data_IF_630389307491
#
_entry.id   IF_630389307491
#
_cell.length_a   1.000
_cell.length_b   1.000
_cell.length_c   1.000
_cell.angle_alpha   90.00
_cell.angle_beta   90.00
_cell.angle_gamma   90.00
#
_symmetry.space_group_name_H-M   'P 1'
#
loop_
_entity.id
_entity.type
_entity.pdbx_description
1 polymer ?
#
# COMPACT_ATOMS: atom_id res chain seq x y z
N UNK A 1 -11.90 -8.64 34.77
CA UNK A 1 -11.55 -8.65 32.71
C UNK A 1 -12.37 -9.91 32.95
N UNK A 2 -13.25 -9.71 31.74
CA UNK A 2 -14.09 -10.68 31.03
C UNK A 2 -12.69 -12.46 30.35
N UNK A 3 -13.46 -13.05 30.05
CA UNK A 3 -12.48 -14.19 29.45
C UNK A 3 -12.85 -14.22 27.74
N UNK A 4 -12.12 -14.97 27.07
CA UNK A 4 -12.15 -14.76 25.64
C UNK A 4 -13.70 -15.40 25.40
N UNK A 5 -14.27 -15.45 24.68
CA UNK A 5 -15.78 -15.55 24.17
C UNK A 5 -14.79 -17.03 22.72
N UNK A 6 -15.07 -17.92 23.49
CA UNK A 6 -14.94 -19.28 22.30
C UNK A 6 -16.10 -19.82 22.21
N UNK A 7 -16.52 -20.21 20.45
CA UNK A 7 -17.53 -20.24 20.21
C UNK A 7 -17.51 -21.43 18.88
N UNK A 8 -16.86 -23.06 19.30
CA UNK A 8 -16.20 -23.72 18.38
C UNK A 8 -17.03 -25.41 18.43
N UNK A 9 -18.17 -25.02 19.30
CA UNK A 9 -18.69 -26.10 19.10
C UNK A 9 -19.88 -26.76 17.74
N UNK A 10 -19.93 -25.88 17.14
CA UNK A 10 -20.50 -26.20 15.73
C UNK A 10 -19.44 -25.63 14.56
N UNK A 11 -18.69 -26.24 13.52
CA UNK A 11 -18.21 -26.46 12.11
C UNK A 11 -19.75 -25.60 11.30
N UNK A 12 -19.30 -24.50 10.29
CA UNK A 12 -20.28 -24.35 9.05
C UNK A 12 -20.71 -25.36 8.24
N UNK A 13 -21.37 -25.44 7.75
CA UNK A 13 -21.59 -26.59 6.53
C UNK A 13 -20.65 -27.11 5.73
N UNK A 14 -20.32 -28.00 6.03
CA UNK A 14 -19.27 -28.64 4.90
C UNK A 14 -17.67 -28.52 5.65
N UNK A 15 -17.45 -28.03 6.74
CA UNK A 15 -16.02 -28.28 7.42
C UNK A 15 -16.36 -29.14 8.46
N UNK A 16 -14.98 -28.87 9.22
CA UNK A 16 -14.64 -29.84 10.41
C UNK A 16 -13.75 -28.87 10.71
N UNK A 17 -13.87 -28.50 12.64
CA UNK A 17 -13.12 -27.69 13.26
C UNK A 17 -11.52 -28.70 13.36
N UNK A 18 -10.40 -27.83 13.10
CA UNK A 18 -9.29 -28.80 13.38
C UNK A 18 -9.14 -29.12 14.93
N UNK A 19 -8.66 -30.14 15.64
CA UNK A 19 -8.52 -31.00 16.78
C UNK A 19 -7.81 -30.07 17.81
N UNK A 20 -6.73 -29.38 17.11
CA UNK A 20 -6.20 -28.13 17.53
C UNK A 20 -6.66 -26.91 17.65
N UNK A 21 -7.53 -26.48 16.94
CA UNK A 21 -8.49 -25.52 17.35
C UNK A 21 -9.50 -25.55 18.21
N UNK A 22 -10.21 -26.57 18.71
CA UNK A 22 -10.97 -26.93 19.61
C UNK A 22 -9.91 -26.75 20.84
N UNK A 23 -8.35 -27.43 20.96
CA UNK A 23 -7.63 -28.14 22.09
C UNK A 23 -7.67 -26.03 22.81
N UNK A 24 -6.95 -25.84 21.81
CA UNK A 24 -6.29 -24.11 22.25
C UNK A 24 -7.88 -23.63 22.45
N UNK A 25 -8.60 -23.72 21.98
CA UNK A 25 -10.50 -22.95 22.15
C UNK A 25 -10.67 -23.27 23.68
N UNK A 26 -10.27 -24.15 24.19
CA UNK A 26 -10.56 -24.73 25.37
C UNK A 26 -9.70 -24.17 26.15
N UNK A 27 -8.41 -24.41 26.02
CA UNK A 27 -7.15 -23.51 27.04
C UNK A 27 -7.70 -21.53 26.73
N UNK A 28 -7.89 -21.18 25.79
CA UNK A 28 -8.26 -19.73 25.63
C UNK A 28 -9.22 -19.31 26.19
N UNK A 29 -10.48 -20.24 26.48
CA UNK A 29 -11.25 -19.45 27.38
C UNK A 29 -11.56 -19.77 28.92
N UNK A 30 -9.96 -19.91 29.12
CA UNK A 30 -9.76 -19.65 30.63
C UNK A 30 -9.05 -18.53 31.03
N UNK A 31 -8.17 -18.12 29.96
CA UNK A 31 -7.88 -16.75 30.06
C UNK A 31 -8.54 -15.52 29.86
N UNK A 32 -7.93 -14.34 30.49
CA UNK A 32 -8.53 -13.44 30.55
C UNK A 32 -8.36 -12.65 29.10
N UNK A 33 -9.84 -11.72 28.74
CA UNK A 33 -9.65 -11.12 27.73
C UNK A 33 -8.57 -9.87 27.00
N UNK A 34 -8.09 -9.61 26.24
CA UNK A 34 -6.89 -8.69 26.38
C UNK A 34 -5.17 -9.16 26.43
N UNK A 35 -5.20 -10.76 27.23
CA UNK A 35 -4.01 -11.27 27.19
C UNK A 35 -3.29 -12.25 25.82
N UNK A 36 -3.90 -12.18 25.31
CA UNK A 36 -3.49 -12.52 23.72
C UNK A 36 -3.80 -11.84 22.82
N UNK A 37 -3.91 -10.23 22.93
CA UNK A 37 -4.30 -9.31 21.85
C UNK A 37 -5.77 -8.99 22.04
N UNK A 38 -6.09 -8.46 21.19
CA UNK A 38 -7.60 -7.77 21.06
C UNK A 38 -8.14 -8.32 19.94
N UNK A 39 -9.28 -9.05 20.19
CA UNK A 39 -10.18 -9.72 19.33
C UNK A 39 -11.64 -10.44 19.93
N UNK A 40 -12.81 -10.01 19.27
CA UNK A 40 -14.18 -10.26 20.06
C UNK A 40 -14.42 -11.75 20.03
N UNK A 41 -13.81 -12.69 19.37
CA UNK A 41 -13.93 -14.03 19.66
C UNK A 41 -13.39 -15.18 18.74
N UNK A 42 -13.25 -16.62 19.15
CA UNK A 42 -12.41 -17.83 18.89
C UNK A 42 -13.92 -17.97 17.96
N UNK A 43 -14.32 -18.17 16.70
CA UNK A 43 -15.29 -18.96 16.17
C UNK A 43 -15.16 -19.86 15.63
N UNK A 44 -16.51 -20.42 14.84
CA UNK A 44 -16.13 -21.24 13.71
C UNK A 44 -18.02 -21.09 12.92
N UNK A 45 -17.47 -19.89 12.11
CA UNK A 45 -18.54 -19.51 11.10
C UNK A 45 -18.33 -19.13 9.73
N UNK A 46 -19.76 -19.44 9.20
CA UNK A 46 -19.18 -19.32 7.51
C UNK A 46 -19.22 -17.63 7.38
N UNK A 47 -18.60 -17.26 6.32
CA UNK A 47 -17.64 -15.99 6.00
C UNK A 47 -18.71 -15.27 5.66
N UNK A 48 -18.77 -13.75 6.21
CA UNK A 48 -20.10 -13.50 5.49
C UNK A 48 -19.91 -13.02 3.88
N UNK A 49 -21.06 -12.73 3.04
CA UNK A 49 -21.31 -12.59 1.58
C UNK A 49 -21.19 -11.47 1.11
N UNK A 50 -21.13 -10.24 2.07
CA UNK A 50 -20.66 -9.23 2.03
C UNK A 50 -19.23 -9.03 1.62
N UNK A 51 -18.47 -9.54 2.57
CA UNK A 51 -16.97 -9.80 3.10
C UNK A 51 -16.77 -9.30 1.61
N UNK A 52 -16.80 -10.43 0.35
CA UNK A 52 -16.51 -10.22 -1.22
C UNK A 52 -17.81 -11.06 -2.18
N UNK A 53 -18.84 -10.40 -2.20
CA UNK A 53 -19.97 -11.02 -2.93
C UNK A 53 -19.28 -12.12 -4.07
N UNK A 54 -18.47 -11.60 -4.72
CA UNK A 54 -17.41 -12.31 -6.20
C UNK A 54 -17.20 -13.99 -5.46
N UNK A 55 -16.84 -13.34 -4.79
CA UNK A 55 -15.63 -14.97 -3.88
C UNK A 55 -16.24 -15.69 -3.11
N UNK A 56 -17.66 -15.23 -2.60
CA UNK A 56 -18.51 -15.54 -1.63
C UNK A 56 -18.68 -17.22 -1.51
N UNK A 57 -19.14 -17.36 -2.64
CA UNK A 57 -19.26 -19.27 -2.83
C UNK A 57 -17.86 -20.03 -2.56
N UNK A 58 -16.85 -19.45 -3.18
CA UNK A 58 -15.48 -20.30 -3.18
C UNK A 58 -14.97 -20.10 -1.68
N UNK A 59 -15.08 -18.88 -0.75
CA UNK A 59 -14.82 -18.62 0.36
C UNK A 59 -15.80 -19.33 1.38
N UNK A 60 -16.74 -19.86 1.09
CA UNK A 60 -17.63 -20.68 2.14
C UNK A 60 -17.57 -22.03 2.07
N UNK A 61 -17.27 -22.46 0.79
CA UNK A 61 -17.06 -23.61 0.68
C UNK A 61 -15.73 -24.41 1.23
N UNK A 62 -14.61 -23.51 0.64
CA UNK A 62 -13.38 -24.21 0.96
C UNK A 62 -12.78 -23.58 2.61
N UNK A 63 -13.41 -22.58 3.03
CA UNK A 63 -12.77 -21.61 4.27
C UNK A 63 -14.07 -21.27 5.49
N UNK A 64 -13.64 -21.29 6.35
CA UNK A 64 -14.13 -20.74 7.50
C UNK A 64 -13.32 -19.90 8.79
N UNK A 65 -14.25 -18.55 9.10
CA UNK A 65 -13.61 -17.60 9.78
C UNK A 65 -13.61 -18.18 11.41
N UNK A 66 -12.47 -17.92 11.90
CA UNK A 66 -12.38 -18.89 13.38
C UNK A 66 -11.83 -17.70 14.52
N UNK A 67 -11.24 -16.25 13.84
CA UNK A 67 -11.06 -15.34 14.80
C UNK A 67 -11.53 -14.12 14.37
N UNK A 68 -12.52 -13.43 15.05
CA UNK A 68 -13.07 -11.95 14.75
C UNK A 68 -11.94 -11.05 15.45
N UNK A 69 -11.64 -9.89 14.89
CA UNK A 69 -11.20 -8.89 14.97
C UNK A 69 -12.23 -7.45 15.53
N UNK A 70 -11.73 -6.31 16.03
CA UNK A 70 -12.76 -5.54 15.97
C UNK A 70 -12.75 -4.52 15.15
N UNK A 71 -12.02 -4.12 14.52
CA UNK A 71 -12.51 -3.59 13.06
C UNK A 71 -13.26 -4.14 11.86
N UNK A 72 -13.74 -5.39 11.86
CA UNK A 72 -14.52 -6.04 11.28
C UNK A 72 -14.00 -6.82 10.29
N UNK A 73 -12.17 -7.33 10.74
CA UNK A 73 -10.99 -8.18 9.90
C UNK A 73 -11.39 -9.53 10.49
N UNK A 74 -11.56 -10.62 9.72
CA UNK A 74 -11.72 -11.85 9.73
C UNK A 74 -10.25 -12.94 9.81
N UNK A 75 -9.76 -13.96 10.71
CA UNK A 75 -9.27 -14.74 10.40
C UNK A 75 -10.11 -16.29 9.80
N UNK A 76 -9.35 -16.70 8.80
CA UNK A 76 -10.06 -17.30 8.05
C UNK A 76 -9.10 -18.98 8.47
N UNK A 77 -9.76 -20.19 8.66
CA UNK A 77 -8.81 -21.33 8.38
C UNK A 77 -9.31 -21.28 6.80
N UNK A 78 -8.16 -22.11 6.25
CA UNK A 78 -8.26 -21.66 4.32
C UNK A 78 -8.00 -24.04 4.05
N UNK A 79 -9.12 -24.70 3.37
CA UNK A 79 -8.62 -25.69 2.85
C UNK A 79 -7.90 -25.70 1.78
N UNK A 80 -6.54 -26.06 1.92
CA UNK A 80 -5.38 -26.23 0.86
C UNK A 80 -5.75 -27.82 0.01
N UNK A 81 -6.35 -28.20 0.44
CA UNK A 81 -6.75 -29.95 -0.12
C UNK A 81 -6.30 -30.67 0.07
N UNK A 82 -6.81 -32.06 0.18
CA UNK A 82 -6.89 -33.07 1.41
C UNK A 82 -5.54 -33.66 1.72
N UNK A 83 -4.64 -32.90 1.70
CA UNK A 83 -2.74 -33.23 1.74
C UNK A 83 -2.59 -32.48 2.74
N UNK A 84 -2.89 -31.33 2.65
CA UNK A 84 -2.19 -29.89 2.89
C UNK A 84 -2.87 -29.47 4.26
N UNK A 85 -1.94 -29.06 5.02
CA UNK A 85 -2.44 -28.67 6.49
C UNK A 85 -3.66 -27.46 5.97
N UNK A 86 -4.53 -27.18 6.82
CA UNK A 86 -4.79 -25.94 6.55
C UNK A 86 -4.36 -24.42 6.83
N UNK A 87 -4.43 -23.63 5.75
CA UNK A 87 -3.53 -22.44 5.64
C UNK A 87 -4.28 -20.95 6.53
N UNK A 88 -4.03 -20.57 7.50
CA UNK A 88 -4.67 -19.29 8.01
C UNK A 88 -4.66 -17.79 6.99
N UNK A 89 -5.66 -17.63 6.62
CA UNK A 89 -5.74 -16.15 5.61
C UNK A 89 -6.09 -14.86 6.43
N UNK A 90 -5.53 -14.01 6.26
CA UNK A 90 -6.75 -12.39 7.10
C UNK A 90 -7.20 -11.89 5.53
N UNK A 91 -8.65 -11.81 6.28
CA UNK A 91 -9.65 -11.04 5.36
C UNK A 91 -9.76 -9.94 6.21
N UNK A 92 -9.13 -8.86 5.72
CA UNK A 92 -9.45 -7.80 6.24
C UNK A 92 -11.04 -6.77 6.31
N UNK A 93 -11.14 -6.29 7.14
CA UNK A 93 -12.49 -4.99 6.86
C UNK A 93 -12.69 -4.29 5.85
N UNK A 94 -11.20 -3.88 4.88
CA UNK A 94 -11.50 -2.82 4.00
C UNK A 94 -10.84 -3.97 2.31
N UNK A 95 -11.07 -5.42 2.38
CA UNK A 95 -10.83 -6.09 1.94
C UNK A 95 -9.51 -6.52 1.35
N UNK A 96 -8.40 -6.45 1.96
CA UNK A 96 -7.21 -6.65 2.46
C UNK A 96 -7.49 -8.04 2.50
N UNK A 97 -6.69 -9.08 1.54
CA UNK A 97 -6.33 -10.36 1.51
C UNK A 97 -5.06 -10.49 1.45
N UNK A 98 -4.79 -11.88 2.40
CA UNK A 98 -3.11 -12.43 2.84
C UNK A 98 -3.18 -13.69 3.48
N UNK A 99 -2.36 -14.28 3.43
CA UNK A 99 -1.71 -15.02 4.04
C UNK A 99 -1.18 -15.09 5.12
N UNK A 100 -1.38 -15.35 6.59
CA UNK A 100 -1.01 -14.86 7.59
C UNK A 100 0.03 -16.45 8.03
N UNK A 101 -0.34 -18.09 7.56
CA UNK A 101 0.48 -18.62 8.09
C UNK A 101 0.12 -20.22 7.32
N UNK A 102 1.18 -20.71 6.86
CA UNK A 102 0.87 -21.93 5.91
C UNK A 102 0.28 -23.09 7.14
N UNK A 103 -0.01 -22.77 7.84
CA UNK A 103 -0.71 -23.78 8.74
C UNK A 103 -1.27 -23.12 9.95
N UNK A 104 -2.34 -23.94 10.88
CA UNK A 104 -2.65 -23.40 11.82
C UNK A 104 -1.88 -23.57 13.63
N UNK A 105 -0.86 -24.56 13.04
CA UNK A 105 -0.03 -24.46 14.25
C UNK A 105 1.51 -23.74 13.83
N UNK A 106 1.85 -22.99 12.80
CA UNK A 106 2.51 -22.03 12.77
C UNK A 106 1.98 -20.41 12.70
N UNK A 107 0.78 -20.83 12.93
CA UNK A 107 0.03 -19.48 12.81
C UNK A 107 0.32 -19.25 14.84
N UNK A 108 -0.24 -20.43 15.60
CA UNK A 108 -0.28 -19.98 16.98
C UNK A 108 1.33 -20.17 17.46
N UNK A 109 2.40 -20.39 16.40
CA UNK A 109 3.58 -20.28 16.86
C UNK A 109 3.79 -18.63 16.66
N UNK A 110 3.93 -17.96 15.62
CA UNK A 110 3.76 -16.95 15.17
C UNK A 110 2.95 -15.75 16.52
N UNK A 111 1.74 -16.69 17.04
CA UNK A 111 1.09 -15.76 17.51
C UNK A 111 1.75 -15.54 18.93
N UNK A 112 2.50 -16.40 19.86
CA UNK A 112 2.84 -17.00 21.17
C UNK A 112 3.95 -16.29 20.88
N UNK A 113 4.52 -15.38 19.76
CA UNK A 113 6.03 -14.34 19.58
C UNK A 113 5.30 -13.22 18.91
N UNK A 114 4.61 -13.05 18.86
CA UNK A 114 3.87 -11.63 18.73
C UNK A 114 4.33 -11.29 16.99
N UNK A 115 4.43 -12.57 16.06
CA UNK A 115 5.11 -12.63 14.99
C UNK A 115 3.97 -12.95 14.06
N UNK A 116 2.95 -12.46 14.38
CA UNK A 116 1.40 -12.78 13.31
C UNK A 116 1.50 -11.41 11.93
N UNK A 117 2.20 -10.43 12.29
CA UNK A 117 1.92 -8.87 11.56
C UNK A 117 0.82 -8.63 11.77
N UNK A 118 -0.30 -8.94 12.62
CA UNK A 118 -1.30 -8.44 12.80
C UNK A 118 -1.60 -7.42 14.23
N UNK A 119 -1.90 -5.84 13.94
CA UNK A 119 -1.94 -4.90 14.99
C UNK A 119 -2.38 -5.48 16.36
N UNK A 120 -3.24 -5.74 16.48
CA UNK A 120 -4.92 -6.49 17.37
C UNK A 120 -4.22 -7.76 17.95
N UNK A 121 -3.39 -8.36 17.25
CA UNK A 121 -2.59 -9.63 17.97
C UNK A 121 -1.26 -9.56 18.78
N UNK A 122 -0.41 -8.57 18.06
CA UNK A 122 0.63 -8.38 18.04
C UNK A 122 1.39 -7.28 19.06
N UNK A 123 0.19 -6.25 19.09
CA UNK A 123 0.02 -5.08 20.27
C UNK A 123 1.01 -6.12 21.89
N UNK A 124 1.83 -4.84 22.39
CA UNK A 124 2.42 -5.29 23.41
C UNK A 124 1.95 -5.04 24.57
N UNK A 125 0.14 -4.15 24.75
CA UNK A 125 -0.05 -4.21 25.91
C UNK A 125 -1.67 -5.30 25.63
N UNK A 126 -1.43 -6.04 25.06
CA UNK A 126 -2.12 -7.08 24.51
C UNK A 126 -0.88 -8.60 25.07
N UNK A 127 0.08 -8.24 24.95
CA UNK A 127 1.43 -9.79 24.82
C UNK A 127 1.36 -10.50 26.55
N UNK A 128 0.61 -10.14 27.79
CA UNK A 128 1.28 -10.72 28.90
C UNK A 128 0.79 -12.17 29.08
N UNK A 129 -0.33 -12.34 27.89
CA UNK A 129 -0.08 -14.40 28.30
C UNK A 129 0.54 -14.52 26.52
N UNK A 130 1.29 -14.20 26.12
CA UNK A 130 1.86 -15.46 24.82
C UNK A 130 3.08 -15.80 25.28
N UNK A 131 3.60 -16.22 26.47
CA UNK A 131 4.23 -16.72 27.69
C UNK A 131 3.53 -18.11 27.79
N UNK A 132 2.30 -17.61 28.25
CA UNK A 132 1.58 -18.78 28.85
C UNK A 132 1.08 -19.66 27.34
N UNK A 133 0.75 -18.85 26.58
CA UNK A 133 0.83 -20.08 24.82
C UNK A 133 1.68 -20.60 24.57
N UNK A 134 2.93 -19.81 24.45
CA UNK A 134 4.60 -20.70 24.18
C UNK A 134 4.09 -21.74 25.66
N UNK A 135 4.10 -21.82 26.58
CA UNK A 135 4.13 -22.57 27.73
C UNK A 135 3.32 -23.56 26.81
N UNK A 136 2.19 -23.23 26.63
CA UNK A 136 0.74 -24.58 26.23
C UNK A 136 1.35 -25.20 24.87
N UNK A 137 1.92 -24.71 23.73
CA UNK A 137 2.34 -24.86 22.98
C UNK A 137 3.11 -26.07 22.81
N UNK A 138 3.94 -25.49 23.67
CA UNK A 138 5.38 -26.35 24.31
C UNK A 138 4.94 -28.09 24.81
N UNK A 139 4.09 -27.88 25.74
CA UNK A 139 3.21 -29.00 26.41
C UNK A 139 2.43 -29.86 25.66
N UNK A 140 1.54 -29.21 24.98
CA UNK A 140 0.77 -30.13 23.23
C UNK A 140 1.61 -30.26 22.81
N UNK A 141 3.00 -30.29 22.69
CA UNK A 141 4.17 -30.75 21.27
C UNK A 141 3.46 -30.29 20.02
N UNK A 142 3.34 -29.00 20.37
CA UNK A 142 2.78 -28.25 18.69
C UNK A 142 4.21 -27.78 17.87
N UNK A 143 4.04 -28.49 16.40
CA UNK A 143 5.23 -28.28 15.79
C UNK A 143 4.17 -27.89 14.53
N UNK A 144 4.98 -26.60 13.44
CA UNK A 144 4.64 -26.15 12.37
C UNK A 144 4.85 -27.53 11.46
N UNK A 145 4.37 -28.33 10.43
CA UNK A 145 4.17 -28.79 9.40
C UNK A 145 5.28 -28.26 8.59
N UNK A 146 5.81 -29.09 7.83
CA UNK A 146 6.82 -28.74 6.39
C UNK A 146 5.50 -28.98 5.50
N UNK A 147 4.97 -27.55 5.39
CA UNK A 147 3.61 -27.34 4.34
C UNK A 147 4.65 -26.12 3.08
N UNK A 148 4.04 -26.61 1.56
CA UNK A 148 4.16 -25.42 0.72
C UNK A 148 3.77 -24.30 1.24
N UNK A 149 4.27 -22.88 0.73
CA UNK A 149 3.43 -21.70 0.29
C UNK A 149 2.72 -21.70 -0.34
N UNK A 150 1.70 -20.97 0.79
CA UNK A 150 0.74 -21.06 0.71
C UNK A 150 -0.01 -19.61 -0.13
N UNK A 151 -0.84 -18.90 -0.94
CA UNK A 151 -1.03 -17.97 -1.58
C UNK A 151 -2.60 -17.36 -1.46
N UNK A 152 -2.60 -17.23 -0.39
CA UNK A 152 -4.49 -16.61 -0.20
C UNK A 152 -4.71 -15.64 -1.16
N UNK A 153 -4.58 -14.89 -1.91
CA UNK A 153 -4.53 -13.28 -2.66
C UNK A 153 -4.93 -14.81 -3.92
N UNK A 154 -3.63 -15.55 -4.27
CA UNK A 154 -4.16 -15.98 -5.58
C UNK A 154 -5.05 -17.26 -5.75
N UNK A 155 -5.42 -17.81 -4.70
CA UNK A 155 -6.56 -18.61 -4.56
C UNK A 155 -7.65 -18.21 -4.21
N UNK A 156 -7.43 -16.99 -3.54
CA UNK A 156 -9.07 -15.86 -3.59
C UNK A 156 -9.63 -15.75 -5.03
N UNK A 157 -8.77 -15.58 -6.04
CA UNK A 157 -8.92 -14.97 -7.60
C UNK A 157 -9.18 -16.31 -8.54
N UNK A 158 -8.79 -17.09 -7.82
CA UNK A 158 -9.26 -18.68 -8.47
C UNK A 158 -8.64 -18.51 -9.87
N UNK A 159 -9.22 -20.31 -10.32
CA UNK A 159 -8.35 -20.71 -11.61
C UNK A 159 -8.93 -20.09 -13.08
N UNK A 160 -9.42 -18.66 -12.61
CA UNK A 160 -9.85 -18.20 -14.37
C UNK A 160 -9.23 -17.90 -15.07
N UNK A 161 -9.82 -18.63 -16.40
CA UNK A 161 -8.32 -18.68 -17.49
C UNK A 161 -8.73 -17.00 -17.57
N UNK A 162 -7.38 -16.65 -17.62
CA UNK A 162 -7.07 -15.28 -18.34
C UNK A 162 -6.88 -15.36 -19.56
N UNK A 163 -7.70 -14.36 -20.54
CA UNK A 163 -6.96 -14.18 -22.01
C UNK A 163 -5.71 -14.31 -21.57
N UNK A 164 -5.27 -15.21 -23.02
CA UNK A 164 -3.56 -15.23 -23.03
C UNK A 164 -3.02 -13.88 -22.77
N UNK A 165 -1.72 -13.61 -21.88
CA UNK A 165 -1.21 -12.48 -22.01
C UNK A 165 -0.81 -11.93 -23.14
N UNK A 166 -1.53 -10.35 -23.77
CA UNK A 166 -1.02 -9.94 -24.49
C UNK A 166 0.64 -9.45 -24.30
N UNK A 167 1.65 -10.47 -25.02
CA UNK A 167 2.64 -10.38 -25.15
C UNK A 167 2.98 -9.01 -24.11
N UNK A 168 3.27 -9.49 -22.86
CA UNK A 168 3.57 -8.87 -21.41
C UNK A 168 4.73 -7.74 -22.23
N UNK A 169 4.86 -6.48 -22.82
CA UNK A 169 6.01 -5.71 -22.93
C UNK A 169 6.99 -6.03 -22.22
N UNK A 170 8.07 -6.97 -22.45
CA UNK A 170 9.40 -7.11 -21.84
C UNK A 170 9.66 -5.85 -20.98
N UNK A 171 9.49 -6.14 -19.31
CA UNK A 171 9.44 -5.01 -18.29
C UNK A 171 10.83 -4.67 -18.44
N UNK A 172 10.94 -3.48 -18.85
CA UNK A 172 12.31 -2.93 -19.14
C UNK A 172 12.91 -2.87 -18.16
N UNK A 173 13.95 -3.64 -17.65
CA UNK A 173 14.69 -3.70 -16.60
C UNK A 173 15.08 -2.47 -16.29
N UNK A 174 14.55 -1.71 -14.84
CA UNK A 174 15.05 -0.53 -15.06
C UNK A 174 17.19 -1.01 -14.92
N UNK A 175 17.89 -0.34 -15.11
CA UNK A 175 19.20 -0.14 -15.04
C UNK A 175 19.68 0.92 -14.23
N UNK A 176 19.82 0.41 -13.27
CA UNK A 176 20.38 1.21 -12.18
C UNK A 176 22.37 1.69 -12.49
N UNK A 177 22.28 2.66 -12.87
CA UNK A 177 23.66 3.33 -12.48
C UNK A 177 23.89 4.06 -11.70
N UNK A 178 25.10 4.08 -10.77
CA UNK A 178 25.44 4.62 -9.18
C UNK A 178 25.65 6.35 -9.56
N UNK A 179 24.90 7.63 -9.44
CA UNK A 179 25.74 8.60 -8.66
C UNK A 179 26.38 8.48 -8.18
N UNK A 180 27.40 9.65 -7.95
CA UNK A 180 28.69 9.80 -7.05
C UNK A 180 28.48 9.90 -5.47
N UNK A 181 27.04 10.58 -5.33
CA UNK A 181 26.09 10.31 -4.41
C UNK A 181 26.03 9.02 -3.80
N UNK A 182 25.82 8.13 -4.48
CA UNK A 182 25.53 6.87 -4.37
C UNK A 182 26.86 6.10 -3.84
N UNK A 183 27.52 6.37 -4.36
CA UNK A 183 29.57 6.04 -4.15
C UNK A 183 30.07 6.39 -2.55
N UNK A 184 29.42 7.21 -1.71
CA UNK A 184 29.83 7.48 -0.78
C UNK A 184 28.63 6.89 0.10
N UNK A 185 27.82 6.43 -0.07
CA UNK A 185 27.04 5.68 0.67
C UNK A 185 27.77 4.41 1.27
N UNK A 186 27.46 3.70 2.76
CA UNK A 186 28.16 2.93 3.39
C UNK A 186 27.89 1.51 2.18
N UNK A 187 28.64 0.51 2.68
CA UNK A 187 27.84 -0.93 1.76
C UNK A 187 26.73 -1.88 1.64
N UNK A 188 26.46 -1.32 2.61
CA UNK A 188 25.30 -2.11 3.20
C UNK A 188 23.71 -0.79 2.42
N UNK A 189 23.86 0.14 2.55
CA UNK A 189 22.87 1.27 2.37
C UNK A 189 22.93 0.98 0.62
N UNK A 190 23.94 1.00 0.21
CA UNK A 190 24.02 0.86 -1.10
C UNK A 190 23.88 -0.53 -1.78
N UNK A 191 24.50 -1.47 -1.44
CA UNK A 191 23.27 -2.97 -1.54
C UNK A 191 21.98 -2.40 -1.23
N UNK A 192 21.44 -1.97 -0.93
CA UNK A 192 19.50 -1.52 -0.43
C UNK A 192 19.35 -1.06 -1.22
N UNK A 193 19.79 0.16 -1.79
CA UNK A 193 19.66 1.18 -2.84
C UNK A 193 19.68 0.42 -4.23
N UNK A 194 20.53 -0.45 -4.36
CA UNK A 194 20.87 -1.13 -5.67
C UNK A 194 19.48 -2.14 -6.09
N UNK A 195 18.49 -2.58 -5.11
CA UNK A 195 17.64 -3.56 -5.23
C UNK A 195 16.05 -2.68 -5.42
N UNK A 196 16.04 -1.19 -5.20
CA UNK A 196 14.70 -0.44 -5.27
C UNK A 196 14.60 -0.59 -6.87
N UNK A 197 13.54 -0.77 -7.27
CA UNK A 197 12.56 -0.91 -8.41
C UNK A 197 12.88 -2.49 -9.51
N UNK A 198 13.23 -2.97 -8.43
CA UNK A 198 13.40 -4.74 -9.04
C UNK A 198 12.01 -5.50 -8.67
N UNK A 199 11.93 -6.49 -8.96
CA UNK A 199 10.67 -7.08 -8.83
C UNK A 199 11.22 -7.93 -7.82
N UNK A 200 10.00 -8.69 -6.68
CA UNK A 200 10.39 -9.70 -5.50
C UNK A 200 10.88 -10.94 -6.21
N UNK A 201 10.63 -11.11 -7.80
CA UNK A 201 11.44 -12.66 -8.07
C UNK A 201 12.55 -12.56 -8.22
N UNK A 202 13.19 -11.12 -8.75
CA UNK A 202 14.69 -11.08 -8.85
C UNK A 202 15.41 -11.63 -7.97
N UNK A 203 16.48 -12.13 -8.60
CA UNK A 203 17.37 -13.55 -8.19
C UNK A 203 18.13 -12.68 -6.46
N UNK A 204 18.59 -10.93 -6.96
CA UNK A 204 19.21 -10.65 -5.91
C UNK A 204 18.32 -9.74 -4.76
N UNK A 205 16.75 -10.14 -4.99
CA UNK A 205 16.12 -9.52 -3.98
C UNK A 205 15.85 -10.96 -2.87
N UNK A 206 15.58 -11.49 -3.44
CA UNK A 206 15.61 -13.23 -2.93
C UNK A 206 16.36 -13.57 -1.91
N UNK A 207 17.76 -12.86 -2.56
CA UNK A 207 19.47 -13.62 -1.89
C UNK A 207 19.20 -12.32 -0.82
N UNK A 208 18.88 -11.15 -1.01
CA UNK A 208 19.12 -9.96 -0.10
C UNK A 208 18.04 -10.54 1.11
N UNK A 209 16.65 -10.79 0.85
CA UNK A 209 15.71 -10.78 1.71
C UNK A 209 15.34 -12.36 2.69
N UNK A 210 15.80 -13.26 2.05
CA UNK A 210 16.07 -14.66 2.31
C UNK A 210 17.26 -14.44 3.03
N UNK A 211 18.70 -14.42 2.43
CA UNK A 211 20.10 -15.00 2.68
C UNK A 211 20.61 -13.62 3.99
N UNK A 212 20.15 -12.75 3.61
CA UNK A 212 20.61 -11.52 4.82
C UNK A 212 19.62 -10.95 5.52
N UNK A 213 18.55 -11.15 5.65
CA UNK A 213 17.82 -10.31 6.15
C UNK A 213 16.97 -11.66 7.26
N UNK A 214 17.28 -12.62 6.52
CA UNK A 214 16.39 -13.58 7.53
C UNK A 214 14.91 -13.92 7.08
N UNK A 215 14.20 -12.99 6.04
CA UNK A 215 12.84 -12.52 6.15
C UNK A 215 12.31 -13.78 5.10
N UNK A 216 11.11 -13.79 4.51
CA UNK A 216 10.50 -14.69 3.07
C UNK A 216 9.99 -13.02 2.54
N UNK A 217 10.57 -13.30 1.23
CA UNK A 217 10.16 -12.40 0.28
C UNK A 217 8.77 -12.11 -0.11
N UNK A 218 7.36 -11.28 -0.30
CA UNK A 218 6.39 -11.73 -0.67
C UNK A 218 6.25 -12.12 -1.95
N UNK A 219 5.79 -13.10 -1.81
CA UNK A 219 5.26 -13.73 -3.24
C UNK A 219 4.40 -12.45 -4.29
N UNK A 220 3.77 -11.84 -3.83
CA UNK A 220 2.82 -10.84 -4.30
C UNK A 220 1.97 -10.28 -3.93
N UNK A 221 1.59 -9.18 -4.28
CA UNK A 221 0.15 -7.99 -3.75
C UNK A 221 -1.06 -8.62 -4.59
N UNK A 222 -2.14 -7.58 -4.35
CA UNK A 222 -3.39 -7.48 -4.96
C UNK A 222 -4.00 -6.62 -5.03
N UNK A 223 -5.27 -6.52 -5.81
CA UNK A 223 -5.89 -5.05 -5.93
C UNK A 223 -6.33 -4.20 -5.06
N UNK A 224 -6.56 -5.22 -3.77
CA UNK A 224 -7.12 -4.43 -2.41
C UNK A 224 -5.53 -4.38 -1.66
N UNK A 225 -4.52 -4.89 -1.51
CA UNK A 225 -3.30 -4.35 -1.52
C UNK A 225 -2.36 -4.63 -2.11
N UNK A 226 -2.17 -2.83 -2.77
CA UNK A 226 -1.33 -2.66 -3.27
C UNK A 226 0.45 -2.97 -2.60
N UNK A 227 0.66 -2.93 -1.61
CA UNK A 227 1.59 -3.31 -1.09
C UNK A 227 1.98 -4.19 0.37
N UNK A 228 3.09 -4.51 0.45
CA UNK A 228 3.37 -4.99 1.39
C UNK A 228 4.96 -4.67 2.16
N UNK A 229 4.92 -4.86 3.47
CA UNK A 229 6.09 -4.76 4.03
C UNK A 229 6.76 -5.83 4.57
N UNK A 230 8.10 -5.75 4.42
CA UNK A 230 9.06 -6.38 5.18
C UNK A 230 9.75 -5.71 6.21
N UNK A 231 9.91 -6.01 7.43
CA UNK A 231 10.29 -5.42 8.22
C UNK A 231 11.57 -6.26 8.79
N UNK A 232 12.70 -6.20 8.70
CA UNK A 232 13.76 -6.91 9.17
C UNK A 232 14.38 -5.62 10.48
N UNK A 233 14.00 -5.54 11.73
CA UNK A 233 14.50 -4.45 12.99
C UNK A 233 15.63 -5.10 13.42
N UNK A 234 16.41 -5.89 13.37
CA UNK A 234 17.49 -6.86 13.99
C UNK A 234 18.73 -6.35 12.38
N UNK A 235 18.46 -5.78 11.57
CA UNK A 235 19.34 -5.23 10.28
C UNK A 235 18.90 -3.81 9.79
N UNK A 236 18.06 -3.13 10.86
CA UNK A 236 17.84 -1.91 10.79
C UNK A 236 16.89 -1.13 9.58
N UNK A 237 16.41 -2.33 9.06
CA UNK A 237 16.02 -1.95 7.37
C UNK A 237 14.46 -2.59 7.58
N UNK A 238 13.06 -1.56 7.49
CA UNK A 238 12.25 -2.08 6.52
C UNK A 238 12.00 -1.55 5.10
N UNK A 239 11.13 -2.78 3.95
CA UNK A 239 11.36 -2.77 2.65
C UNK A 239 9.84 -2.67 2.47
N UNK A 240 9.33 -1.90 1.70
CA UNK A 240 7.77 -2.08 1.12
C UNK A 240 8.09 -2.73 -0.67
N UNK A 241 6.97 -3.59 -1.22
CA UNK A 241 7.23 -3.87 -2.09
C UNK A 241 5.84 -3.21 -1.95
N UNK A 242 5.67 -3.03 -4.03
CA UNK A 242 4.31 -2.75 -4.15
C UNK A 242 4.37 -3.01 -5.69
N UNK A 243 2.95 -3.19 -6.19
CA UNK A 243 2.95 -3.28 -7.75
C UNK A 243 2.49 -1.63 -8.39
N UNK A 244 2.31 -0.81 -7.92
CA UNK A 244 1.78 0.44 -7.99
C UNK A 244 2.20 1.69 -8.08
N UNK A 245 3.76 1.59 -8.48
CA UNK A 245 4.83 2.43 -8.95
C UNK A 245 4.24 4.01 -9.54
N UNK A 246 3.66 4.90 -9.26
CA UNK A 246 3.05 5.81 -10.05
C UNK A 246 4.15 6.46 -10.35
N UNK A 247 5.56 5.81 -11.77
CA UNK A 247 6.48 6.55 -12.51
C UNK A 247 6.45 5.70 -13.93
N UNK A 248 6.25 6.66 -14.92
CA UNK A 248 6.54 5.87 -16.41
C UNK A 248 7.66 5.02 -16.89
N UNK A 249 8.76 5.18 -15.90
CA UNK A 249 9.60 3.81 -15.91
C UNK A 249 9.70 2.61 -15.61
N UNK A 250 8.33 2.45 -15.00
CA UNK A 250 7.87 1.45 -14.18
C UNK A 250 6.65 0.97 -14.39
N UNK A 251 6.46 0.01 -15.62
CA UNK A 251 5.53 -0.13 -16.30
C UNK A 251 4.47 -0.86 -15.29
N UNK A 252 3.33 -1.15 -15.38
CA UNK A 252 2.08 -1.37 -15.46
C UNK A 252 2.24 -2.90 -14.69
N UNK A 253 2.54 -3.80 -13.70
CA UNK A 253 2.88 -5.21 -13.19
C UNK A 253 1.31 -5.61 -14.30
N UNK A 254 1.66 -6.77 -14.90
CA UNK A 254 0.82 -7.61 -15.84
C UNK A 254 0.08 -8.67 -14.42
N UNK A 255 -1.24 -8.45 -14.28
CA UNK A 255 -1.81 -9.49 -13.21
C UNK A 255 -1.86 -10.68 -14.28
N UNK A 256 -0.74 -11.68 -13.04
CA UNK A 256 -1.13 -12.90 -13.43
C UNK A 256 -2.09 -13.67 -12.97
N UNK A 257 -2.27 -15.08 -13.44
CA UNK A 257 -3.57 -16.01 -13.11
C UNK A 257 -3.61 -16.20 -11.90
N UNK A 258 -2.73 -15.12 -10.97
CA UNK A 258 -2.34 -15.19 -9.28
C UNK A 258 -2.52 -13.83 -8.58
N UNK A 259 -1.57 -12.87 -9.25
CA UNK A 259 -2.19 -11.56 -8.36
C UNK A 259 -0.63 -10.92 -9.46
N UNK A 260 -0.20 -9.63 -8.79
CA UNK A 260 0.91 -8.85 -9.24
C UNK A 260 2.29 -9.18 -8.33
N UNK A 261 3.15 -9.46 -9.15
CA UNK A 261 4.76 -9.66 -8.31
C UNK A 261 5.28 -7.89 -8.70
N UNK A 262 5.33 -7.79 -7.00
CA UNK A 262 5.74 -6.18 -6.88
C UNK A 262 6.93 -5.98 -7.28
N UNK A 263 7.42 -4.86 -6.98
CA UNK A 263 8.67 -4.21 -7.22
C UNK A 263 8.92 -3.57 -5.80
N UNK A 264 10.46 -3.57 -5.17
CA UNK A 264 10.91 -2.76 -3.88
C UNK A 264 11.08 -1.48 -4.33
N UNK A 265 10.01 -0.86 -4.03
CA UNK A 265 9.45 0.35 -4.01
C UNK A 265 10.21 1.86 -2.82
N UNK A 266 9.81 1.10 -1.88
CA UNK A 266 11.12 2.11 -0.75
C UNK A 266 11.93 1.27 0.36
N UNK A 267 12.05 1.51 1.29
CA UNK A 267 13.20 1.27 1.98
C UNK A 267 13.12 2.17 3.21
N UNK A 268 12.91 1.94 4.67
CA UNK A 268 13.06 2.70 5.75
C UNK A 268 14.33 2.17 6.44
N UNK A 269 15.40 3.36 6.39
CA UNK A 269 16.44 2.69 7.02
C UNK A 269 16.52 3.41 8.73
N UNK A 270 17.02 2.68 9.85
CA UNK A 270 17.50 2.72 10.68
C UNK A 270 18.82 2.34 10.93
N UNK A 271 19.19 2.89 12.59
CA UNK A 271 20.47 2.87 13.31
C UNK A 271 20.73 1.66 13.33
N UNK A 272 20.04 0.53 13.27
CA UNK A 272 20.18 -1.03 13.03
C UNK A 272 21.46 -1.46 11.64
N UNK A 273 21.13 -0.96 10.78
CA UNK A 273 22.12 -1.14 9.69
C UNK A 273 23.52 -0.71 10.18
N UNK A 274 23.79 -0.19 10.96
CA UNK A 274 24.96 -0.36 11.57
C UNK A 274 26.35 0.61 10.46
N UNK A 275 25.70 1.32 10.36
CA UNK A 275 26.41 2.46 9.26
C UNK A 275 25.54 3.62 9.08
N UNK A 276 26.25 5.25 9.00
CA UNK A 276 26.20 6.13 8.70
C UNK A 276 25.79 6.54 7.46
N UNK A 277 24.81 7.43 7.19
CA UNK A 277 24.50 7.57 5.76
C UNK A 277 24.96 8.72 5.39
N UNK A 278 25.68 9.12 4.11
CA UNK A 278 26.39 10.51 4.20
C UNK A 278 27.47 10.74 5.61
N UNK A 279 27.98 10.39 6.12
CA UNK A 279 28.59 10.77 7.69
C UNK A 279 27.53 11.32 8.45
N UNK A 280 26.42 11.67 7.95
CA UNK A 280 25.17 11.78 9.24
C UNK A 280 25.08 10.55 10.56
N UNK A 281 25.72 10.76 11.60
CA UNK A 281 25.36 10.47 12.87
C UNK A 281 23.95 9.36 13.28
N UNK A 282 23.62 8.66 13.23
CA UNK A 282 21.98 8.15 13.96
C UNK A 282 21.17 9.27 15.12
N UNK A 283 22.34 9.21 15.74
CA UNK A 283 22.47 10.55 17.36
C UNK A 283 22.19 11.48 17.06
N UNK A 284 21.66 12.26 16.01
CA UNK A 284 21.76 13.67 15.65
C UNK A 284 20.80 14.50 16.09
N UNK A 285 21.21 15.26 17.15
CA UNK A 285 20.04 16.16 17.54
C UNK A 285 19.56 16.79 17.27
N UNK A 286 20.02 17.93 16.39
CA UNK A 286 19.76 18.87 15.65
C UNK A 286 19.70 19.05 14.11
N UNK A 287 18.86 19.80 13.82
CA UNK A 287 18.99 20.28 12.04
C UNK A 287 20.38 21.07 11.65
N UNK A 288 20.90 22.02 12.73
CA UNK A 288 22.43 22.65 12.72
C UNK A 288 23.64 21.65 12.31
N UNK A 289 23.14 20.23 12.99
CA UNK A 289 24.44 19.40 12.84
C UNK A 289 24.10 18.64 11.43
N UNK A 290 23.00 18.49 11.15
CA UNK A 290 22.98 17.56 9.79
C UNK A 290 23.08 18.97 8.63
N UNK A 291 23.17 19.81 8.61
CA UNK A 291 23.24 21.11 7.63
C UNK A 291 24.57 21.25 7.87
N UNK A 292 25.33 21.53 8.84
CA UNK A 292 26.74 21.16 8.84
C UNK A 292 27.64 20.38 7.73
N UNK A 293 27.20 18.69 7.54
CA UNK A 293 27.54 17.83 7.26
C UNK A 293 27.51 17.68 5.64
N UNK A 294 25.87 18.41 5.65
CA UNK A 294 25.48 18.33 3.98
C UNK A 294 25.05 19.28 3.53
N UNK A 295 24.82 20.60 4.09
CA UNK A 295 25.00 21.62 3.55
C UNK A 295 23.40 22.05 3.64
N UNK A 296 22.79 22.82 3.29
CA UNK A 296 21.08 23.74 3.59
C UNK A 296 20.38 22.87 3.34
N UNK A 297 18.94 22.29 3.96
CA UNK A 297 17.98 21.22 3.35
C UNK A 297 17.82 21.68 2.07
N UNK A 298 17.27 20.41 1.16
CA UNK A 298 16.80 20.41 -0.31
C UNK A 298 15.90 21.73 0.32
N UNK A 299 14.22 21.31 0.74
CA UNK A 299 13.50 21.98 1.15
C UNK A 299 12.81 21.42 2.65
N UNK A 300 11.51 22.20 2.62
CA UNK A 300 10.59 21.48 4.03
C UNK A 300 9.57 21.38 4.02
N UNK A 301 9.04 20.37 4.42
CA UNK A 301 7.95 19.88 4.01
C UNK A 301 6.86 19.83 5.87
N UNK A 302 5.56 19.52 5.69
CA UNK A 302 4.62 19.57 6.85
C UNK A 302 4.61 18.44 7.24
N UNK A 303 4.81 18.32 8.96
CA UNK A 303 4.54 16.71 9.33
C UNK A 303 3.71 16.38 9.13
N UNK A 304 2.54 16.33 8.60
CA UNK A 304 1.33 15.77 8.33
C UNK A 304 0.58 16.19 7.58
N UNK A 305 0.23 15.62 6.23
CA UNK A 305 -0.83 16.14 4.99
C UNK A 305 -1.50 17.18 5.00
N UNK A 306 -2.42 17.04 6.18
CA UNK A 306 -3.35 18.57 6.58
C UNK A 306 -2.56 19.62 7.43
N UNK A 307 -1.94 19.97 7.48
CA UNK A 307 -0.95 20.94 8.35
C UNK A 307 0.01 21.97 6.91
N UNK A 308 -0.44 23.04 6.92
CA UNK A 308 0.61 24.21 6.06
C UNK A 308 1.75 24.37 6.64
N UNK A 309 2.28 24.21 7.85
CA UNK A 309 3.52 24.82 8.45
C UNK A 309 4.70 24.30 7.85
N UNK A 310 5.39 24.16 7.30
CA UNK A 310 6.07 23.26 6.70
C UNK A 310 7.50 23.16 7.93
N UNK A 311 7.29 22.30 8.65
CA UNK A 311 8.26 22.10 9.93
C UNK A 311 9.57 21.28 9.72
N UNK A 312 9.56 20.39 8.64
CA UNK A 312 10.21 19.06 8.69
C UNK A 312 11.39 19.39 7.70
N UNK A 313 12.67 19.54 8.21
CA UNK A 313 13.56 19.83 7.14
C UNK A 313 14.07 18.69 6.76
N UNK A 314 14.54 18.48 4.94
CA UNK A 314 15.00 17.12 4.36
C UNK A 314 15.82 17.93 3.29
N UNK A 315 16.63 17.10 2.96
CA UNK A 315 17.69 16.70 2.24
C UNK A 315 17.40 15.68 0.96
N UNK A 316 17.44 15.46 -0.11
CA UNK A 316 17.60 14.59 -1.91
C UNK A 316 18.43 14.38 -1.97
N UNK A 317 18.66 13.29 -2.80
CA UNK A 317 19.84 13.25 -3.80
C UNK A 317 19.40 12.17 -4.46
N UNK A 318 19.31 12.03 -5.75
CA UNK A 318 19.21 10.84 -6.70
C UNK A 318 20.64 9.98 -6.96
N UNK A 319 19.74 8.62 -6.44
CA UNK A 319 20.92 7.22 -6.70
C UNK A 319 21.47 6.68 -7.79
N UNK A 320 20.38 6.97 -8.90
CA UNK A 320 20.59 6.67 -9.90
C UNK A 320 20.96 7.37 -10.99
N UNK A 321 21.81 7.88 -12.32
CA UNK A 321 21.76 8.83 -13.23
C UNK A 321 20.32 8.39 -14.02
N UNK A 322 19.76 8.48 -14.28
CA UNK A 322 18.24 8.41 -14.82
C UNK A 322 16.99 9.25 -13.77
N UNK A 323 17.66 9.22 -12.32
CA UNK A 323 16.86 9.88 -11.58
C UNK A 323 15.49 9.26 -11.17
N UNK A 324 15.52 7.97 -10.90
CA UNK A 324 14.23 7.12 -10.31
C UNK A 324 14.38 6.34 -8.93
N UNK A 325 15.83 6.50 -8.65
CA UNK A 325 15.70 6.05 -7.01
C UNK A 325 16.22 7.51 -6.68
N UNK A 326 16.47 7.36 -5.19
CA UNK A 326 16.63 8.44 -4.32
C UNK A 326 16.59 7.81 -2.99
N UNK A 327 17.59 9.01 -2.36
CA UNK A 327 18.05 9.17 -0.81
C UNK A 327 17.55 10.57 -0.68
N UNK A 328 16.55 9.74 0.54
CA UNK A 328 15.86 11.34 1.29
C UNK A 328 16.30 11.12 3.00
N UNK A 329 16.88 11.98 3.57
CA UNK A 329 17.02 12.17 4.81
C UNK A 329 16.32 13.45 5.51
N UNK A 330 15.88 13.09 6.31
CA UNK A 330 14.34 13.93 7.10
C UNK A 330 14.72 14.24 8.44
N UNK A 331 14.59 15.81 9.03
CA UNK A 331 14.62 15.84 10.33
C UNK A 331 13.61 16.78 11.27
N UNK A 332 12.84 16.08 11.96
CA UNK A 332 12.00 16.55 12.81
C UNK A 332 12.61 16.73 14.43
N UNK A 333 12.12 15.61 14.65
CA UNK A 333 12.91 15.23 16.50
C UNK A 333 14.05 14.27 16.51
N UNK A 334 14.06 13.16 15.07
CA UNK A 334 14.92 12.40 15.00
C UNK A 334 15.16 12.55 13.38
N UNK A 335 16.44 11.44 12.93
CA UNK A 335 16.70 11.46 11.78
C UNK A 335 15.52 10.16 11.00
N UNK A 336 15.26 10.41 10.29
CA UNK A 336 14.57 9.48 9.53
C UNK A 336 15.40 9.54 8.09
N UNK A 337 15.80 8.23 7.50
CA UNK A 337 16.08 8.03 6.01
C UNK A 337 15.17 6.74 5.38
N UNK A 338 14.82 7.57 4.35
CA UNK A 338 13.83 7.03 2.82
C UNK A 338 15.12 6.50 1.85
N UNK A 339 14.77 5.50 1.32
CA UNK A 339 15.16 4.99 0.33
C UNK A 339 14.19 4.99 -0.51
N UNK A 340 14.19 5.38 -1.77
CA UNK A 340 12.53 5.20 -2.76
C UNK A 340 13.14 5.20 -4.15
N UNK A 341 11.67 4.37 -4.95
CA UNK A 341 11.55 4.54 -6.29
C UNK A 341 10.95 6.32 -6.41
N UNK A 342 11.55 7.09 -6.54
CA UNK A 342 10.45 7.94 -7.50
C UNK A 342 9.12 7.67 -7.65
N UNK A 343 8.41 8.58 -7.13
CA UNK A 343 7.04 8.01 -7.52
C UNK A 343 5.88 9.22 -7.51
N UNK A 344 4.88 9.38 -8.46
CA UNK A 344 3.91 10.30 -8.18
C UNK A 344 3.07 10.26 -7.14
N UNK A 345 2.38 10.76 -6.59
CA UNK A 345 0.96 10.76 -6.21
C UNK A 345 -0.34 10.43 -6.99
N UNK A 346 -0.77 9.47 -6.90
CA UNK A 346 -2.05 9.31 -7.76
C UNK A 346 -3.00 10.55 -6.83
N UNK A 347 -3.60 11.93 -7.67
CA UNK A 347 -4.89 12.44 -7.78
C UNK A 347 -5.79 11.91 -7.59
N UNK A 348 -6.24 10.82 -8.53
CA UNK A 348 -7.07 9.88 -9.04
C UNK A 348 -7.29 8.66 -9.78
N UNK A 349 -6.72 7.28 -9.43
CA UNK A 349 -6.61 5.82 -9.84
C UNK A 349 -7.41 5.49 -10.78
N UNK A 350 -8.72 5.75 -9.98
CA UNK A 350 -9.97 5.56 -11.03
C UNK A 350 -10.74 6.48 -11.75
N UNK A 351 -10.42 7.06 -13.09
CA UNK A 351 -11.21 8.36 -13.92
C UNK A 351 -12.38 7.93 -13.90
N UNK A 352 -13.41 9.25 -13.59
CA UNK A 352 -14.51 9.26 -13.95
C UNK A 352 -14.88 10.48 -14.81
N UNK A 353 -16.11 11.26 -14.89
CA UNK A 353 -16.42 12.61 -15.39
C UNK A 353 -16.09 13.65 -14.62
N UNK A 354 -15.43 13.46 -13.38
CA UNK A 354 -15.09 15.06 -12.45
C UNK A 354 -13.61 14.72 -13.03
N UNK A 355 -12.83 13.98 -13.41
CA UNK A 355 -11.28 13.59 -13.62
C UNK A 355 -11.55 14.13 -15.26
N UNK A 356 -12.16 14.15 -16.01
CA UNK A 356 -12.12 14.81 -17.04
C UNK A 356 -12.44 16.45 -17.49
N UNK A 357 -13.44 16.36 -16.59
CA UNK A 357 -13.78 17.88 -16.51
C UNK A 357 -12.84 19.15 -16.03
N UNK A 358 -12.28 18.15 -15.02
CA UNK A 358 -10.81 18.75 -14.02
C UNK A 358 -9.37 18.92 -15.13
N UNK A 359 -8.98 17.80 -15.97
CA UNK A 359 -8.27 17.52 -16.99
C UNK A 359 -8.21 18.73 -18.45
N UNK A 360 -9.92 18.87 -18.48
CA UNK A 360 -10.16 19.72 -19.80
C UNK A 360 -10.24 20.97 -19.20
N UNK A 361 -10.51 21.56 -17.84
CA UNK A 361 -10.08 22.86 -17.21
C UNK A 361 -8.88 23.08 -16.95
N UNK A 362 -7.60 22.05 -16.68
CA UNK A 362 -6.39 22.56 -16.57
C UNK A 362 -5.45 22.48 -18.11
N UNK A 363 -6.02 21.30 -19.06
CA UNK A 363 -5.04 22.01 -20.15
C UNK A 363 -5.60 23.16 -20.89
N UNK A 364 -6.62 23.40 -20.93
CA UNK A 364 -7.28 25.65 -20.93
C UNK A 364 -6.56 26.43 -20.40
N UNK A 365 -5.97 26.05 -18.95
CA UNK A 365 -5.56 27.26 -18.09
C UNK A 365 -4.06 26.77 -17.62
N UNK A 366 -3.18 25.58 -18.56
CA UNK A 366 -2.07 25.78 -18.44
C UNK A 366 -1.43 25.54 -17.18
N UNK A 367 -2.41 24.41 -16.69
CA UNK A 367 -1.88 23.68 -15.14
C UNK A 367 -1.64 22.43 -15.47
N UNK A 368 -1.82 21.44 -16.55
CA UNK A 368 -0.73 20.26 -16.82
C UNK A 368 0.57 20.40 -17.66
N UNK A 369 1.58 19.29 -16.91
CA UNK A 369 2.50 19.39 -17.33
C UNK A 369 2.41 19.00 -19.18
N UNK A 370 2.04 19.60 -19.73
CA UNK A 370 1.97 19.02 -21.43
C UNK A 370 3.40 18.02 -22.09
N UNK A 371 4.90 18.28 -21.68
CA UNK A 371 6.10 18.11 -21.97
C UNK A 371 5.83 16.51 -21.96
N UNK A 372 5.19 16.18 -20.78
CA UNK A 372 4.97 14.37 -20.07
C UNK A 372 4.21 13.30 -21.57
N UNK A 373 3.65 14.23 -22.13
CA UNK A 373 2.25 13.55 -23.22
C UNK A 373 2.95 13.53 -25.07
N UNK A 374 4.20 13.45 -25.08
CA UNK A 374 4.63 14.06 -26.67
C UNK A 374 4.32 12.98 -27.61
N UNK A 375 3.65 11.53 -27.34
CA UNK A 375 2.59 11.03 -27.71
C UNK A 375 1.10 11.24 -27.70
N UNK A 376 0.80 11.77 -26.83
CA UNK A 376 -0.81 12.82 -27.55
C UNK A 376 -0.95 14.32 -27.59
N UNK A 377 0.43 14.90 -28.07
CA UNK A 377 0.54 16.64 -28.88
C UNK A 377 -0.85 16.94 -29.32
N UNK A 378 -1.51 16.33 -30.27
CA UNK A 378 -2.58 16.35 -30.82
C UNK A 378 -3.63 16.45 -30.39
N UNK A 379 -4.02 15.44 -29.63
CA UNK A 379 -5.06 15.36 -28.27
C UNK A 379 -5.16 16.64 -27.29
N UNK A 380 -4.21 16.61 -26.47
CA UNK A 380 -3.94 18.09 -26.02
C UNK A 380 -3.93 19.27 -26.19
N UNK A 381 -3.66 19.66 -28.01
CA UNK A 381 -4.22 20.54 -28.51
C UNK A 381 -5.89 20.80 -29.02
N UNK A 382 -6.36 19.64 -29.40
CA UNK A 382 -8.08 19.44 -29.37
C UNK A 382 -8.39 19.77 -28.40
N UNK A 383 -8.33 19.14 -27.36
CA UNK A 383 -8.65 19.93 -25.85
C UNK A 383 -8.29 21.03 -25.30
N UNK A 384 -7.36 21.74 -26.12
CA UNK A 384 -6.51 23.24 -25.29
C UNK A 384 -7.75 24.17 -26.35
N UNK A 385 -8.38 23.57 -27.70
CA UNK A 385 -8.90 24.43 -28.97
C UNK A 385 -10.11 24.18 -27.95
N UNK A 386 -10.45 23.30 -27.09
CA UNK A 386 -12.00 22.92 -27.33
C UNK A 386 -12.65 22.13 -28.45
N UNK A 387 -12.04 21.12 -29.50
CA UNK A 387 -12.12 20.14 -29.96
C UNK A 387 -12.58 18.85 -29.32
N UNK A 388 -11.55 18.50 -28.81
CA UNK A 388 -12.03 17.08 -27.86
C UNK A 388 -12.20 17.32 -26.48
N UNK A 389 -12.91 16.44 -25.82
CA UNK A 389 -13.13 16.65 -24.49
C UNK A 389 -12.07 16.29 -22.87
N UNK A 390 -11.75 16.60 -22.13
CA UNK A 390 -10.81 16.20 -21.44
C UNK A 390 -11.02 14.44 -20.95
N UNK A 391 -11.95 14.40 -20.63
CA UNK A 391 -12.14 12.39 -20.97
C UNK A 391 -11.95 11.84 -21.87
N UNK A 392 -11.52 12.26 -23.14
CA UNK A 392 -11.23 11.67 -24.18
C UNK A 392 -9.41 11.40 -24.02
N UNK A 393 -8.93 12.62 -23.29
CA UNK A 393 -7.73 12.84 -23.15
C UNK A 393 -7.33 12.20 -22.49
N UNK A 394 -8.26 12.09 -20.99
CA UNK A 394 -7.95 10.55 -19.63
C UNK A 394 -8.06 9.13 -20.02
N UNK A 395 -8.96 8.95 -21.19
CA UNK A 395 -8.91 7.50 -21.84
C UNK A 395 -7.76 7.49 -22.60
N UNK A 396 -6.85 8.03 -22.95
CA UNK A 396 -6.42 7.93 -24.11
C UNK A 396 -4.72 7.81 -23.47
N UNK A 397 -4.48 8.89 -22.93
CA UNK A 397 -3.10 9.08 -22.51
C UNK A 397 -2.64 9.05 -20.76
N UNK A 398 -4.04 9.09 -19.78
CA UNK A 398 -4.22 8.57 -18.63
C UNK A 398 -4.64 7.06 -17.94
N UNK A 399 -4.04 6.13 -18.65
CA UNK A 399 -4.38 4.89 -18.57
C UNK A 399 -4.28 4.29 -16.86
N UNK A 400 -3.31 4.59 -16.18
CA UNK A 400 -3.24 4.82 -14.77
C UNK A 400 -3.73 5.79 -13.87
N UNK A 401 -4.97 6.74 -14.71
CA UNK A 401 -5.31 7.46 -13.65
C UNK A 401 -4.21 8.92 -13.29
N UNK A 402 -4.84 9.87 -12.70
CA UNK A 402 -4.45 11.27 -12.91
C UNK A 402 -3.56 11.33 -11.82
N UNK A 403 -1.89 11.70 -12.10
CA UNK A 403 -1.46 11.89 -11.45
C UNK A 403 -0.80 12.96 -10.65
N UNK A 404 -0.46 13.64 -9.27
CA UNK A 404 0.30 14.95 -9.02
C UNK A 404 1.32 16.27 -10.28
N UNK A 405 2.17 14.74 -10.21
CA UNK A 405 3.32 15.02 -11.46
C UNK A 405 3.13 15.38 -12.94
N UNK A 406 1.74 14.88 -13.05
CA UNK A 406 1.07 15.45 -14.23
C UNK A 406 1.03 16.93 -14.35
N UNK A 407 0.51 17.87 -13.25
CA UNK A 407 0.70 19.11 -13.51
C UNK A 407 2.00 19.68 -13.33
N UNK A 408 2.70 20.69 -13.99
CA UNK A 408 3.05 22.01 -13.73
C UNK A 408 3.83 21.31 -12.03
N UNK A 409 4.89 21.33 -12.24
CA UNK A 409 5.74 21.87 -11.41
C UNK A 409 6.21 23.30 -10.53
N UNK A 410 5.13 23.42 -10.20
CA UNK A 410 5.18 25.01 -9.77
C UNK A 410 4.95 25.24 -8.29
N UNK A 411 5.26 25.96 -7.33
CA UNK A 411 5.27 25.52 -5.80
C UNK A 411 3.76 25.91 -5.36
N UNK A 412 3.54 24.93 -4.53
CA UNK A 412 2.16 24.11 -4.35
C UNK A 412 0.87 24.05 -4.49
N UNK A 413 1.28 23.67 -6.50
CA UNK A 413 0.29 23.03 -7.13
C UNK A 413 -0.26 21.96 -6.68
N UNK A 414 1.05 20.87 -6.63
CA UNK A 414 0.97 19.71 -6.35
C UNK A 414 0.22 19.22 -4.74
N UNK A 415 0.62 20.43 -3.96
CA UNK A 415 0.26 19.68 -2.92
C UNK A 415 -2.03 20.25 -2.65
N UNK A 416 -1.96 21.69 -3.32
CA UNK A 416 -3.30 21.45 -3.37
C UNK A 416 -4.22 21.08 -4.31
N UNK A 417 -3.77 20.46 -5.04
CA UNK A 417 -4.30 19.55 -6.03
C UNK A 417 -5.18 18.41 -5.18
N UNK A 418 -3.48 17.65 -4.59
CA UNK A 418 -3.72 16.57 -3.78
C UNK A 418 -4.93 16.97 -2.80
N UNK A 419 -4.95 17.66 -1.52
CA UNK A 419 -6.01 17.96 -1.13
C UNK A 419 -7.00 17.96 -1.30
N UNK A 420 -7.37 18.64 -2.07
CA UNK A 420 -8.67 19.02 -2.77
C UNK A 420 -9.40 17.66 -3.74
N UNK A 421 -8.23 17.00 -4.19
CA UNK A 421 -8.66 15.48 -4.78
C UNK A 421 -9.00 14.39 -3.59
N UNK A 422 -8.38 14.38 -2.23
CA UNK A 422 -8.28 13.38 -0.86
C UNK A 422 -9.30 14.47 0.44
N UNK A 423 -9.67 15.37 0.10
CA UNK A 423 -10.96 15.90 0.85
C UNK A 423 -10.07 16.04 1.85
N UNK A 424 -9.17 16.78 1.93
CA UNK A 424 -7.87 16.75 3.04
C UNK A 424 -8.31 18.94 3.51
N UNK A 425 -8.23 19.66 4.64
CA UNK A 425 -8.35 20.54 5.00
C UNK A 425 -9.24 21.70 4.64
N UNK A 426 -10.60 20.45 4.46
CA UNK A 426 -11.49 21.35 3.79
C UNK A 426 -11.66 21.59 2.27
N UNK A 427 -10.66 21.22 1.70
CA UNK A 427 -10.51 21.21 -0.09
C UNK A 427 -11.21 19.85 -0.53
N UNK A 428 -12.35 19.72 -1.08
CA UNK A 428 -12.58 18.96 -1.72
C UNK A 428 -13.55 18.89 -3.15
N UNK A 429 -13.17 18.10 -4.12
CA UNK A 429 -13.81 18.48 -5.36
C UNK A 429 -15.30 17.96 -5.35
N UNK A 430 -15.25 17.13 -4.65
CA UNK A 430 -16.75 16.68 -4.78
C UNK A 430 -18.11 17.59 -4.21
N UNK A 431 -17.48 18.35 -3.16
CA UNK A 431 -18.68 19.02 -2.74
C UNK A 431 -18.40 20.35 -3.07
N UNK A 432 -16.97 20.62 -3.93
CA UNK A 432 -17.14 22.21 -4.79
C UNK A 432 -18.42 22.00 -5.99
N UNK A 433 -17.81 20.61 -6.60
CA UNK A 433 -18.65 20.58 -7.86
C UNK A 433 -20.36 20.19 -7.02
N UNK A 434 -20.72 19.89 -6.29
CA UNK A 434 -22.09 19.85 -5.33
C UNK A 434 -22.64 21.41 -5.62
N UNK A 435 -21.59 22.35 -4.68
CA UNK A 435 -22.24 23.65 -5.08
C UNK A 435 -22.22 24.05 -6.72
N UNK A 436 -21.64 23.74 -7.64
CA UNK A 436 -22.25 23.93 -9.01
C UNK A 436 -22.99 23.23 -9.79
N UNK A 437 -23.25 22.49 -9.45
CA UNK A 437 -24.13 21.31 -10.28
C UNK A 437 -25.09 20.95 -9.50
N UNK A 438 -25.16 20.92 -8.17
CA UNK A 438 -26.27 20.88 -7.28
C UNK A 438 -25.71 19.18 -7.03
N UNK A 439 -27.03 18.77 -5.99
CA UNK A 439 -26.30 17.32 -5.45
C UNK A 439 -27.54 16.50 -5.81
N UNK A 440 -26.83 14.96 -6.27
CA UNK A 440 -28.08 13.86 -6.21
C UNK A 440 -27.47 13.00 -5.30
N UNK A 441 -28.54 11.69 -4.72
CA UNK A 441 -28.09 10.49 -4.26
C UNK A 441 -27.19 9.33 -4.95
N UNK A 442 -26.18 9.38 -4.81
CA UNK A 442 -25.33 8.11 -5.37
C UNK A 442 -25.58 6.72 -5.33
N UNK A 443 -24.94 5.82 -5.89
CA UNK A 443 -25.42 3.96 -5.48
C UNK A 443 -24.96 3.85 -4.05
N UNK A 444 -24.14 4.54 -2.93
CA UNK A 444 -24.23 4.11 -1.83
C UNK A 444 -24.45 5.00 -0.97
N UNK A 445 -25.54 5.29 -0.95
CA UNK A 445 -25.87 6.35 -0.39
C UNK A 445 -25.80 7.88 0.14
N UNK A 446 -24.03 8.44 -0.21
CA UNK A 446 -23.53 9.44 -0.28
C UNK A 446 -24.30 10.97 -0.88
N UNK A 447 -24.19 11.64 -0.84
CA UNK A 447 -24.68 12.63 -2.00
C UNK A 447 -23.35 13.22 -2.97
N UNK A 448 -24.04 12.58 -4.18
CA UNK A 448 -22.79 13.30 -5.39
C UNK A 448 -22.97 14.49 -6.46
N UNK A 449 -22.09 15.11 -6.62
CA UNK A 449 -22.09 16.06 -8.25
C UNK A 449 -23.49 15.55 -8.93
N UNK A 450 -24.85 16.30 -9.39
CA UNK A 450 -24.95 16.34 -11.08
C UNK A 450 -24.62 16.42 -11.94
N UNK A 451 -23.46 16.25 -11.93
CA UNK A 451 -22.16 15.85 -13.65
C UNK A 451 -22.60 14.69 -14.02
N UNK A 452 -22.83 14.79 -15.28
CA UNK A 452 -23.24 13.53 -16.26
C UNK A 452 -22.28 13.30 -17.06
N UNK A 453 -21.45 14.14 -17.83
CA UNK A 453 -20.41 14.30 -18.34
C UNK A 453 -19.45 15.80 -18.85
N UNK A 454 -18.10 15.91 -18.53
CA UNK A 454 -17.39 16.92 -19.22
C UNK A 454 -17.83 17.60 -19.89
N UNK A 455 -18.58 18.00 -20.50
CA UNK A 455 -18.87 18.93 -21.92
C UNK A 455 -18.14 20.22 -21.56
N UNK A 456 -17.68 21.02 -22.33
CA UNK A 456 -17.23 22.61 -22.16
C UNK A 456 -18.17 23.52 -21.42
N UNK A 457 -19.70 23.60 -21.59
CA UNK A 457 -20.44 23.76 -21.30
C UNK A 457 -20.14 24.01 -19.46
N UNK A 458 -20.14 22.11 -18.79
CA UNK A 458 -19.91 21.86 -17.63
C UNK A 458 -18.11 22.71 -17.23
N UNK A 459 -17.77 22.16 -18.22
CA UNK A 459 -16.10 23.10 -17.86
C UNK A 459 -16.17 24.63 -17.78
N UNK A 460 -17.42 24.89 -18.38
CA UNK A 460 -16.84 26.68 -18.35
C UNK A 460 -18.00 27.42 -17.50
N UNK A 461 -19.07 26.35 -16.48
CA UNK A 461 -20.08 26.26 -15.24
C UNK A 461 -18.87 26.51 -13.86
N UNK A 462 -18.30 25.30 -14.03
CA UNK A 462 -17.34 25.41 -12.70
C UNK A 462 -15.81 26.40 -12.94
N UNK A 463 -15.38 26.53 -13.91
CA UNK A 463 -14.49 27.30 -14.15
C UNK A 463 -14.23 28.63 -13.06
N UNK A 464 -15.03 29.29 -12.67
CA UNK A 464 -15.17 30.60 -11.96
C UNK A 464 -14.82 30.01 -10.26
N UNK A 465 -15.23 28.69 -10.16
CA UNK A 465 -15.19 28.39 -8.81
C UNK A 465 -13.65 27.83 -8.78
N UNK A 466 -12.95 27.13 -10.36
CA UNK A 466 -11.77 26.32 -10.40
C UNK A 466 -10.66 27.23 -10.90
N UNK A 467 -11.02 28.52 -11.30
CA UNK A 467 -10.48 29.53 -11.39
C UNK A 467 -10.17 30.40 -10.06
N UNK A 468 -10.81 30.59 -9.27
CA UNK A 468 -10.76 30.84 -7.19
C UNK A 468 -9.75 29.80 -6.68
N UNK A 469 -10.03 28.37 -7.09
CA UNK A 469 -9.18 27.78 -6.15
C UNK A 469 -7.88 27.31 -6.80
N UNK A 470 -7.43 27.98 -8.10
CA UNK A 470 -6.24 27.75 -8.79
C UNK A 470 -5.63 28.86 -9.08
N UNK A 471 -6.08 30.19 -8.63
CA UNK A 471 -5.75 31.46 -8.63
C UNK A 471 -4.30 31.72 -8.89
N UNK A 472 -3.36 30.81 -8.03
CA UNK A 472 -1.97 30.85 -7.72
C UNK A 472 -1.32 30.63 -9.14
N UNK A 473 -1.64 29.60 -9.65
CA UNK A 473 -0.92 28.90 -10.77
C UNK A 473 -1.23 28.83 -11.93
N UNK A 474 -2.66 29.35 -12.46
CA UNK A 474 -2.72 29.64 -13.66
C UNK A 474 -1.91 30.71 -14.41
N UNK A 475 -1.34 30.40 -15.61
CA UNK A 475 -0.62 31.22 -16.42
C UNK A 475 -1.77 32.78 -17.00
N UNK A 476 -0.74 33.95 -16.22
CA UNK A 476 -1.36 34.92 -16.80
C UNK A 476 -1.03 34.99 -18.28
#
# INVERSE_FOLDING_TARGET
MAKYTVKLSKAPRGHEVPPLLEDVGDWMGQQLHGTLGWFDALVAEAIPKEWNPEKADRLRRDAFAFLSLPDGSLLALVNTGAKAPHAVALLGSEGEARTVANSLEEFLLLWSRGETEIAELDDEEGASGRKALASWLKAKKVKAPKAKDFDFAAWLDGDAALPPPAEAPAVAEHTFAPTPVMKKLGPKTQRLASLLGRRADAPEVIAYVTGVLGKKVPPSTSENNDSVNVEAAKHGVELVFSHDILNDAFPPIPKTSKTFIPYVCSAWVRAGIGENVLDVPWKVTTEAEITRLLGPPTGRQAAFADEDELTVAYWTWPLDTAGHVWLELSFEESLTVTLAVKSAGALVRYPDVTTGLFVGYAVTRGLLDTSRFPAHRALLAAVETREAKGSEFVKQALARGLWDDHLRDVPGLHEVAWRWFHNMNGLWITADLKKTFGKRAGPFGHDEPKLDDDSWDAVDKAAPLLDKRFAAWIAK
#
